data_IF_453858432390
#
_entry.id   IF_453858432390
#
_cell.length_a   1.000
_cell.length_b   1.000
_cell.length_c   1.000
_cell.angle_alpha   90.00
_cell.angle_beta   90.00
_cell.angle_gamma   90.00
#
_symmetry.space_group_name_H-M   'P 1'
#
loop_
_entity.id
_entity.type
_entity.pdbx_description
1 polymer ?
#
# COMPACT_ATOMS: atom_id res chain seq x y z
N UNK A 1 -49.02 -0.35 12.63
CA UNK A 1 -48.39 -1.44 12.18
C UNK A 1 -46.98 -1.23 12.68
N UNK A 2 -46.84 -1.73 13.85
CA UNK A 2 -45.82 -1.35 15.13
C UNK A 2 -44.51 -2.30 14.24
N UNK A 3 -43.06 -1.62 13.62
CA UNK A 3 -41.98 -2.77 13.64
C UNK A 3 -41.44 -3.18 14.85
N UNK A 4 -40.86 -4.24 14.24
CA UNK A 4 -40.48 -5.25 15.60
C UNK A 4 -38.89 -4.53 15.75
N UNK A 5 -38.65 -4.74 17.31
CA UNK A 5 -37.76 -4.43 18.07
C UNK A 5 -36.43 -5.01 17.28
N UNK A 6 -36.17 -6.49 16.70
CA UNK A 6 -35.31 -6.61 15.97
C UNK A 6 -34.94 -5.92 14.70
N UNK A 7 -36.18 -5.36 13.98
CA UNK A 7 -35.80 -4.62 12.86
C UNK A 7 -35.52 -3.17 13.08
N UNK A 8 -35.40 -2.38 14.53
CA UNK A 8 -35.29 -1.59 15.11
C UNK A 8 -33.72 -1.49 15.32
N UNK A 9 -33.30 -2.21 15.93
CA UNK A 9 -31.93 -3.15 16.17
C UNK A 9 -30.88 -3.10 15.14
N UNK A 10 -31.58 -4.00 13.94
CA UNK A 10 -30.97 -4.10 12.72
C UNK A 10 -30.38 -2.89 12.04
N UNK A 11 -31.52 -1.87 12.28
CA UNK A 11 -31.36 -0.19 11.01
C UNK A 11 -30.04 0.22 11.85
N UNK A 12 -30.25 0.44 13.20
CA UNK A 12 -29.13 1.21 14.30
C UNK A 12 -27.51 0.68 13.99
N UNK A 13 -27.94 -0.88 14.07
CA UNK A 13 -26.38 -1.45 13.56
C UNK A 13 -25.66 -1.16 12.48
N UNK A 14 -26.92 -1.33 10.98
CA UNK A 14 -26.55 -0.73 9.66
C UNK A 14 -25.94 0.49 10.19
N UNK A 15 -26.99 1.59 10.24
CA UNK A 15 -26.51 2.81 10.34
C UNK A 15 -25.49 3.14 11.12
N UNK A 16 -25.19 2.68 12.45
CA UNK A 16 -23.52 2.66 13.16
C UNK A 16 -22.49 2.33 12.48
N UNK A 17 -22.92 0.98 11.63
CA UNK A 17 -21.27 0.70 10.39
C UNK A 17 -21.27 1.30 9.96
N UNK A 18 -22.39 2.34 8.86
CA UNK A 18 -21.72 3.30 7.89
C UNK A 18 -21.19 4.39 8.32
N UNK A 19 -21.61 4.99 9.47
CA UNK A 19 -21.27 5.81 9.89
C UNK A 19 -19.65 5.89 10.19
N UNK A 20 -19.09 4.42 10.73
CA UNK A 20 -17.60 4.73 10.99
C UNK A 20 -17.05 4.17 9.83
N UNK A 21 -17.40 3.93 8.52
CA UNK A 21 -16.78 3.66 7.26
C UNK A 21 -15.62 4.54 6.96
N UNK A 22 -14.05 4.20 6.90
CA UNK A 22 -13.66 5.12 5.81
C UNK A 22 -13.27 5.01 4.41
N UNK A 23 -13.47 5.74 3.69
CA UNK A 23 -13.32 5.46 2.10
C UNK A 23 -11.76 5.69 1.75
N UNK A 24 -11.27 4.97 0.52
CA UNK A 24 -10.19 5.16 0.25
C UNK A 24 -9.81 6.77 -0.24
N UNK A 25 -8.63 7.80 0.37
CA UNK A 25 -9.01 9.14 -0.01
C UNK A 25 -7.97 9.69 -1.26
N UNK A 26 -7.17 8.52 -2.17
CA UNK A 26 -6.44 8.65 -3.21
C UNK A 26 -7.18 7.34 -4.34
N UNK A 27 -6.81 8.18 -5.77
CA UNK A 27 -7.15 7.26 -6.83
C UNK A 27 -6.18 6.38 -7.24
N UNK A 28 -5.88 5.45 -7.63
CA UNK A 28 -4.95 4.56 -7.76
C UNK A 28 -4.03 5.42 -8.45
N UNK A 29 -2.75 5.21 -8.59
CA UNK A 29 -1.44 6.11 -9.60
C UNK A 29 -0.44 4.62 -10.01
N UNK A 30 -1.23 4.97 -11.75
CA UNK A 30 -1.01 3.61 -12.62
C UNK A 30 -0.56 4.69 -13.82
N UNK A 31 0.87 5.25 -14.07
CA UNK A 31 1.16 5.01 -15.02
C UNK A 31 1.48 4.29 -16.32
N UNK A 32 0.78 4.00 -17.25
CA UNK A 32 0.50 3.47 -18.71
C UNK A 32 1.62 2.54 -18.39
N UNK A 33 3.07 2.90 -18.41
CA UNK A 33 4.20 1.90 -18.25
C UNK A 33 4.13 0.99 -17.31
N UNK A 34 3.18 1.05 -16.39
CA UNK A 34 3.62 0.52 -15.02
C UNK A 34 3.76 -0.93 -14.97
N UNK A 35 5.15 -1.04 -14.37
CA UNK A 35 5.77 -2.57 -14.33
C UNK A 35 5.61 -3.53 -13.48
N UNK A 36 5.73 -2.44 -11.98
CA UNK A 36 5.60 -3.38 -10.73
C UNK A 36 4.53 -1.76 -9.84
N UNK A 37 3.55 -2.33 -9.18
CA UNK A 37 2.52 -1.65 -8.15
C UNK A 37 2.89 -2.45 -6.88
N UNK A 38 3.09 -1.35 -5.97
CA UNK A 38 2.55 -1.56 -5.20
C UNK A 38 1.41 -1.61 -4.37
N UNK A 39 1.35 -2.25 -3.43
CA UNK A 39 0.30 -2.56 -2.48
C UNK A 39 0.16 -2.10 -0.82
N UNK A 40 -0.50 -1.22 -0.30
CA UNK A 40 -0.08 -0.82 0.74
C UNK A 40 -1.26 -1.77 1.27
N UNK A 41 -2.04 -1.65 2.41
CA UNK A 41 -3.09 -1.80 3.07
C UNK A 41 -3.94 -1.52 3.31
N UNK A 42 -3.85 0.50 3.71
CA UNK A 42 -5.16 1.35 3.36
C UNK A 42 -4.04 2.44 4.15
N UNK A 43 -4.18 3.76 3.76
CA UNK A 43 -3.50 5.03 3.89
C UNK A 43 -3.74 5.46 5.77
N UNK A 44 -2.71 5.76 6.45
CA UNK A 44 -3.08 6.32 8.03
C UNK A 44 -4.17 7.42 8.13
N UNK A 45 -4.06 7.74 8.73
CA UNK A 45 -5.07 9.19 9.15
C UNK A 45 -4.57 10.43 8.44
N UNK A 46 -5.27 11.28 7.89
CA UNK A 46 -4.81 12.44 7.44
C UNK A 46 -4.18 13.34 8.15
N UNK A 47 -3.94 13.46 9.91
CA UNK A 47 -2.81 14.05 10.65
C UNK A 47 -2.02 13.56 10.42
N UNK A 48 -1.10 12.61 9.94
CA UNK A 48 -0.21 11.95 9.81
C UNK A 48 0.50 12.25 8.41
N UNK A 49 -0.16 12.43 7.71
CA UNK A 49 0.10 13.19 6.26
C UNK A 49 1.18 14.54 6.39
N UNK A 50 1.87 14.60 5.15
CA UNK A 50 3.22 15.17 4.91
C UNK A 50 3.04 16.18 3.60
N UNK A 51 2.01 14.84 2.67
CA UNK A 51 1.88 15.62 1.65
C UNK A 51 0.49 14.70 1.26
N UNK A 52 0.09 14.84 -0.15
CA UNK A 52 -1.38 14.28 -0.77
C UNK A 52 -0.83 12.77 -1.15
N UNK A 53 -0.29 12.35 -0.89
CA UNK A 53 -0.01 10.86 -2.01
C UNK A 53 0.47 9.54 -1.47
N UNK A 54 1.22 8.69 -1.52
CA UNK A 54 1.41 7.19 -1.11
C UNK A 54 2.60 7.31 -0.16
N UNK A 55 2.81 6.81 1.02
CA UNK A 55 3.61 6.79 2.15
C UNK A 55 3.76 8.11 2.64
N UNK A 56 2.40 9.12 2.75
CA UNK A 56 2.64 10.16 3.22
C UNK A 56 2.67 10.74 4.72
N UNK A 57 3.43 9.65 5.40
CA UNK A 57 3.99 10.10 7.08
C UNK A 57 5.58 10.22 6.63
N UNK A 58 5.87 11.61 6.95
CA UNK A 58 7.12 11.86 7.09
C UNK A 58 7.92 11.02 7.80
N UNK A 59 7.57 10.42 8.73
CA UNK A 59 8.54 9.52 9.71
C UNK A 59 8.27 8.10 8.92
N UNK A 60 7.95 7.40 7.55
CA UNK A 60 7.78 5.95 6.82
C UNK A 60 9.32 6.77 6.62
N UNK A 61 10.18 5.69 6.32
CA UNK A 61 11.09 5.04 5.24
C UNK A 61 10.98 4.80 3.92
N UNK A 62 9.69 4.83 3.56
CA UNK A 62 9.42 4.62 2.03
C UNK A 62 10.23 5.20 0.84
N UNK A 63 10.16 6.70 1.02
CA UNK A 63 11.00 7.49 -0.35
C UNK A 63 12.14 7.69 0.30
N UNK A 64 12.52 7.57 1.43
CA UNK A 64 14.29 7.03 1.82
C UNK A 64 14.92 6.00 1.72
N UNK A 65 14.03 5.06 1.13
CA UNK A 65 14.18 3.67 0.62
C UNK A 65 14.53 4.12 -1.00
N UNK A 66 13.52 4.68 -1.71
CA UNK A 66 13.67 4.92 -3.39
C UNK A 66 14.66 5.44 -3.42
N UNK A 67 14.67 7.28 -2.54
CA UNK A 67 15.97 7.61 -2.97
C UNK A 67 16.95 6.85 -2.50
N UNK A 68 17.55 6.22 -1.47
CA UNK A 68 18.86 5.34 -1.55
C UNK A 68 19.36 4.63 -2.62
N UNK A 69 17.72 3.94 -3.06
CA UNK A 69 18.36 2.79 -4.31
C UNK A 69 18.59 3.69 -5.76
N UNK A 70 17.95 4.59 -6.18
CA UNK A 70 17.86 5.06 -7.35
C UNK A 70 19.00 6.61 -7.50
N UNK A 71 18.97 6.66 -6.40
CA UNK A 71 19.97 7.99 -6.18
C UNK A 71 21.16 8.09 -6.07
N UNK A 72 21.52 7.04 -4.74
CA UNK A 72 22.40 6.93 -3.75
C UNK A 72 22.33 8.06 -2.61
N UNK A 73 20.81 8.67 -2.04
CA UNK A 73 20.77 10.01 -1.29
C UNK A 73 19.55 9.59 -0.55
N UNK A 74 19.17 9.20 0.31
CA UNK A 74 18.22 8.70 1.09
C UNK A 74 17.30 9.60 1.45
N UNK A 75 17.58 11.18 1.18
CA UNK A 75 17.28 12.52 0.81
C UNK A 75 16.74 13.24 0.20
N UNK A 76 17.17 12.56 -0.85
CA UNK A 76 16.52 12.79 -2.64
C UNK A 76 15.54 13.42 -2.99
N UNK A 77 14.21 12.68 -1.86
CA UNK A 77 12.56 12.87 -1.96
C UNK A 77 12.32 13.83 -0.85
N UNK A 78 13.25 14.37 0.25
CA UNK A 78 12.85 15.12 1.48
C UNK A 78 13.18 16.58 1.29
N UNK A 79 12.33 16.91 1.77
CA UNK A 79 12.53 18.66 2.04
C UNK A 79 12.91 18.30 3.80
N UNK A 80 13.82 18.50 4.42
CA UNK A 80 14.23 18.23 5.60
C UNK A 80 13.90 19.67 6.02
N UNK A 81 13.73 20.66 5.71
CA UNK A 81 13.70 22.36 6.24
C UNK A 81 11.49 22.47 6.57
N UNK A 82 10.85 21.97 5.61
CA UNK A 82 9.65 21.77 5.26
C UNK A 82 8.86 19.92 6.53
N UNK A 83 9.94 19.56 6.25
CA UNK A 83 9.25 17.96 6.76
C UNK A 83 8.29 17.32 6.12
N UNK A 84 8.58 17.91 4.79
CA UNK A 84 7.52 16.68 3.86
C UNK A 84 8.33 16.04 2.73
N UNK A 85 8.03 15.84 2.14
CA UNK A 85 8.83 14.73 0.91
C UNK A 85 8.32 16.06 -0.47
N UNK A 86 9.19 15.63 -1.36
CA UNK A 86 9.03 16.25 -2.86
C UNK A 86 8.45 15.61 -3.96
N UNK A 87 6.70 16.24 -3.53
CA UNK A 87 5.65 15.36 -4.72
C UNK A 87 6.05 15.21 -5.88
N UNK A 88 6.24 16.15 -6.24
CA UNK A 88 6.36 16.62 -7.74
C UNK A 88 7.91 15.67 -8.24
N UNK A 89 8.63 15.56 -7.69
CA UNK A 89 9.77 14.92 -7.90
C UNK A 89 9.73 13.42 -7.68
N UNK A 90 8.53 12.93 -6.99
CA UNK A 90 8.47 11.39 -6.98
C UNK A 90 7.41 11.01 -8.14
N UNK A 91 6.40 11.95 -8.37
CA UNK A 91 5.49 11.29 -9.47
C UNK A 91 6.17 11.71 -10.70
N UNK A 92 7.18 12.22 -10.78
CA UNK A 92 7.72 12.27 -12.22
C UNK A 92 8.78 11.05 -11.91
N UNK A 93 9.41 11.05 -11.34
CA UNK A 93 10.31 9.52 -10.92
C UNK A 93 9.51 8.17 -10.95
N UNK A 94 8.16 8.27 -10.39
CA UNK A 94 7.58 7.53 -10.81
C UNK A 94 6.96 6.85 -12.16
N UNK A 95 6.76 7.97 -13.40
CA UNK A 95 6.30 7.66 -14.31
C UNK A 95 7.23 7.65 -15.04
N UNK A 96 8.74 8.02 -14.92
CA UNK A 96 10.01 7.04 -15.68
C UNK A 96 10.13 6.13 -15.40
N UNK A 97 10.02 5.26 -14.08
CA UNK A 97 10.47 4.44 -13.97
C UNK A 97 9.43 2.97 -14.30
N UNK A 98 8.05 3.14 -14.53
CA UNK A 98 6.76 2.54 -14.78
C UNK A 98 6.58 1.73 -13.53
N UNK A 99 6.26 2.86 -12.12
CA UNK A 99 5.57 2.04 -11.05
C UNK A 99 4.84 2.86 -10.29
N UNK A 100 3.54 2.02 -9.82
CA UNK A 100 2.31 2.42 -9.95
C UNK A 100 1.65 1.68 -8.29
N UNK A 101 1.34 2.82 -7.58
CA UNK A 101 0.71 2.71 -6.15
C UNK A 101 -0.37 2.42 -6.17
N UNK A 102 -1.50 1.66 -5.21
CA UNK A 102 -2.29 1.78 -4.91
C UNK A 102 -2.79 0.88 -3.21
N UNK A 103 -3.62 0.90 -2.67
CA UNK A 103 -4.02 0.55 -1.24
C UNK A 103 -4.91 -1.44 -1.71
N UNK A 104 -5.03 -2.31 -0.97
CA UNK A 104 -5.54 -3.43 -1.05
C UNK A 104 -7.12 -3.34 -0.73
N UNK A 105 -7.25 -1.84 -0.14
CA UNK A 105 -8.68 -1.70 0.57
C UNK A 105 -9.30 -0.18 0.07
N UNK A 106 -10.49 -0.72 -0.95
CA UNK A 106 -10.99 0.76 -0.78
C UNK A 106 -11.86 1.19 0.25
N UNK A 107 -12.56 0.52 1.25
CA UNK A 107 -12.97 0.71 3.07
C UNK A 107 -12.74 0.38 3.70
N UNK A 108 -12.40 0.75 4.56
CA UNK A 108 -12.42 -0.35 5.95
C UNK A 108 -13.05 1.06 7.20
N UNK A 109 -12.71 -0.26 7.99
CA UNK A 109 -13.32 0.61 9.56
C UNK A 109 -12.27 0.31 10.39
N UNK A 110 -11.35 1.52 10.75
CA UNK A 110 -10.35 1.66 11.79
C UNK A 110 -11.09 1.05 13.57
N UNK A 111 -10.62 0.60 14.01
CA UNK A 111 -10.87 -0.27 15.60
C UNK A 111 -10.36 0.68 16.13
N UNK A 112 -9.27 1.37 15.94
CA UNK A 112 -8.57 2.01 16.81
C UNK A 112 -7.71 3.52 16.44
N UNK A 113 -7.69 4.50 17.15
CA UNK A 113 -7.12 5.54 16.97
C UNK A 113 -5.35 5.65 16.99
N UNK A 114 -4.87 4.67 16.22
CA UNK A 114 -3.28 4.84 15.74
C UNK A 114 -3.32 4.39 14.38
N UNK A 115 -1.76 4.48 14.10
CA UNK A 115 -1.12 3.66 12.96
C UNK A 115 -0.76 1.97 12.47
N UNK A 116 -1.50 1.21 13.44
CA UNK A 116 -1.03 0.02 13.07
C UNK A 116 -2.02 -0.96 12.50
N UNK A 117 -1.59 -1.27 11.23
CA UNK A 117 -2.79 -2.36 10.22
C UNK A 117 -3.45 -2.99 10.79
N UNK A 118 -3.03 -3.50 11.87
CA UNK A 118 -3.88 -4.49 12.63
C UNK A 118 -5.00 -4.44 13.29
N UNK A 119 -5.45 -3.24 13.46
CA UNK A 119 -6.82 -2.41 14.08
C UNK A 119 -7.21 -1.99 12.55
N UNK A 120 -6.99 -2.36 11.62
CA UNK A 120 -8.14 -2.08 10.07
C UNK A 120 -8.90 -3.15 10.13
N UNK A 121 -10.29 -3.13 10.04
CA UNK A 121 -11.43 -3.97 9.60
C UNK A 121 -11.74 -3.69 8.08
N UNK A 122 -10.84 -4.58 6.88
CA UNK A 122 -11.50 -4.29 5.50
C UNK A 122 -12.90 -4.74 5.27
N UNK A 123 -13.30 -3.45 4.73
CA UNK A 123 -15.14 -3.61 4.48
C UNK A 123 -15.06 -3.80 3.00
N UNK A 124 -13.97 -3.51 2.18
CA UNK A 124 -14.18 -3.37 0.87
C UNK A 124 -13.15 -3.82 0.21
N UNK A 125 -12.43 -4.73 -0.44
CA UNK A 125 -11.12 -4.81 -1.17
C UNK A 125 -11.04 -4.21 -2.75
N UNK A 126 -9.92 -3.84 -3.28
CA UNK A 126 -9.42 -3.34 -3.97
C UNK A 126 -9.40 -4.09 -5.24
N UNK A 127 -10.37 -3.92 -6.54
CA UNK A 127 -10.76 -5.30 -7.46
C UNK A 127 -8.99 -4.80 -8.29
N UNK A 128 -7.72 -6.16 -7.60
CA UNK A 128 -6.62 -5.96 -8.21
C UNK A 128 -6.73 -6.27 -9.88
N UNK A 129 -7.94 -7.44 -10.43
CA UNK A 129 -7.60 -7.24 -11.89
C UNK A 129 -7.87 -6.50 -12.55
N UNK A 130 -9.13 -5.73 -11.67
CA UNK A 130 -9.55 -4.69 -12.43
C UNK A 130 -8.35 -3.31 -12.57
N UNK A 131 -7.26 -3.32 -11.65
CA UNK A 131 -6.48 -2.50 -11.93
C UNK A 131 -5.39 -3.36 -13.03
N UNK A 132 -4.84 -4.13 -12.68
CA UNK A 132 -4.08 -5.42 -13.95
C UNK A 132 -4.34 -4.82 -15.41
N UNK A 133 -5.98 -4.90 -15.54
CA UNK A 133 -6.25 -4.79 -16.86
C UNK A 133 -5.72 -3.25 -17.67
N UNK A 134 -5.69 -1.73 -16.46
CA UNK A 134 -5.25 -0.87 -17.43
C UNK A 134 -4.04 -0.67 -17.15
N UNK A 135 -2.97 -1.82 -16.76
CA UNK A 135 -1.41 -1.75 -17.17
C UNK A 135 -0.97 -2.96 -17.15
N UNK A 136 -1.11 -2.95 -18.48
CA UNK A 136 -1.03 -4.79 -18.91
C UNK A 136 0.54 -4.98 -18.86
N UNK A 137 1.64 -4.16 -18.80
CA UNK A 137 2.53 -4.27 -18.55
C UNK A 137 3.54 -4.71 -17.04
N UNK A 138 2.37 -4.84 -16.01
CA UNK A 138 2.93 -4.81 -15.20
C UNK A 138 2.77 -6.79 -14.78
N UNK A 139 3.96 -6.67 -14.00
CA UNK A 139 4.69 -8.39 -13.72
C UNK A 139 4.76 -9.00 -12.24
N UNK A 140 4.67 -7.45 -11.65
CA UNK A 140 4.94 -7.50 -10.21
C UNK A 140 4.07 -6.45 -9.25
N UNK A 141 2.87 -7.60 -8.34
CA UNK A 141 2.62 -7.02 -7.34
C UNK A 141 3.68 -7.28 -6.24
N UNK A 142 3.35 -5.81 -5.72
CA UNK A 142 4.40 -5.63 -4.33
C UNK A 142 3.92 -5.25 -3.11
N UNK A 143 3.63 -6.18 -2.07
CA UNK A 143 3.27 -6.12 -0.64
C UNK A 143 3.92 -5.42 0.08
N UNK A 144 3.76 -4.30 0.75
CA UNK A 144 4.53 -4.02 2.16
C UNK A 144 4.07 -4.31 3.67
N UNK A 145 4.37 -5.48 4.19
CA UNK A 145 4.04 -5.74 5.31
C UNK A 145 2.87 -6.85 5.38
N UNK A 146 2.17 -7.46 6.81
CA UNK A 146 1.96 -8.77 6.61
C UNK A 146 0.39 -8.11 6.01
N UNK A 147 -0.62 -7.21 6.62
CA UNK A 147 -1.74 -7.02 6.44
C UNK A 147 -1.80 -6.91 4.70
N UNK A 148 -1.47 -6.15 3.86
CA UNK A 148 -1.01 -5.73 2.46
C UNK A 148 -1.30 -7.16 1.84
N UNK A 149 -0.06 -7.99 2.40
CA UNK A 149 -0.18 -9.43 1.51
C UNK A 149 -0.98 -9.90 2.00
N UNK A 150 -1.71 -10.34 3.10
CA UNK A 150 -2.50 -11.29 3.46
C UNK A 150 -4.22 -10.84 2.69
N UNK A 151 -4.54 -9.42 2.53
CA UNK A 151 -5.23 -9.53 1.71
C UNK A 151 -5.28 -9.54 0.58
N UNK A 152 -4.38 -9.42 -0.39
CA UNK A 152 -3.74 -9.96 -1.53
C UNK A 152 -4.62 -11.66 -1.41
N UNK A 153 -3.70 -12.24 -0.42
CA UNK A 153 -3.92 -13.82 -0.67
C UNK A 153 -4.92 -13.49 -0.59
N UNK A 154 -6.00 -13.15 0.51
CA UNK A 154 -7.72 -13.76 0.14
C UNK A 154 -8.51 -13.39 -0.66
N UNK A 155 -8.14 -12.65 -1.29
CA UNK A 155 -8.86 -12.58 -2.70
C UNK A 155 -8.13 -13.56 -3.82
N UNK A 156 -6.90 -13.98 -4.74
CA UNK A 156 -6.12 -14.79 -4.98
C UNK A 156 -6.41 -16.34 -4.45
N UNK A 157 -6.60 -16.85 -3.16
CA UNK A 157 -7.35 -17.91 -2.48
C UNK A 157 -5.53 -18.73 -2.15
N UNK A 158 -4.32 -17.85 -1.77
CA UNK A 158 -3.06 -18.56 -1.92
C UNK A 158 -2.90 -19.05 -0.55
N UNK A 159 -2.61 -20.45 -0.31
CA UNK A 159 -2.53 -21.59 0.84
C UNK A 159 -1.67 -21.14 1.95
N UNK A 160 -0.16 -20.24 1.42
CA UNK A 160 0.87 -20.00 2.41
C UNK A 160 1.26 -18.26 2.18
N UNK A 161 1.33 -18.14 2.61
CA UNK A 161 2.32 -16.23 2.98
C UNK A 161 3.59 -16.74 2.52
N UNK A 162 3.78 -15.90 1.42
CA UNK A 162 5.58 -16.01 1.17
C UNK A 162 6.17 -15.10 1.97
N UNK A 163 7.56 -15.71 2.25
CA UNK A 163 8.00 -15.27 3.00
C UNK A 163 9.05 -13.70 2.82
N UNK A 164 9.34 -13.04 3.77
CA UNK A 164 9.82 -11.55 3.88
C UNK A 164 10.95 -11.79 2.45
N UNK A 165 10.95 -10.68 1.68
CA UNK A 165 11.66 -10.87 0.15
C UNK A 165 11.93 -11.74 -1.02
N UNK A 166 10.71 -12.75 -0.42
CA UNK A 166 10.24 -13.77 -1.70
C UNK A 166 8.97 -13.11 -2.63
N UNK A 167 8.25 -13.90 -3.13
CA UNK A 167 7.05 -14.27 -4.16
C UNK A 167 6.83 -15.55 -4.49
N UNK A 168 5.44 -15.22 -4.80
CA UNK A 168 4.75 -16.50 -5.19
C UNK A 168 4.01 -15.88 -6.99
N UNK A 169 3.26 -16.82 -7.27
CA UNK A 169 2.55 -16.65 -8.89
C UNK A 169 1.34 -16.34 -8.03
N UNK A 170 0.33 -15.46 -8.57
CA UNK A 170 -0.90 -14.78 -8.47
C UNK A 170 -1.59 -15.61 -9.68
N UNK A 171 -0.67 -15.80 -10.66
CA UNK A 171 -1.26 -16.08 -12.53
C UNK A 171 -0.06 -16.34 -13.30
N UNK A 172 -0.68 -16.62 -14.47
CA UNK A 172 0.68 -17.23 -15.46
C UNK A 172 1.61 -16.12 -15.89
N UNK A 173 1.03 -14.45 -15.57
CA UNK A 173 2.10 -13.30 -15.96
C UNK A 173 2.65 -12.24 -14.62
N UNK A 174 1.49 -12.57 -13.32
CA UNK A 174 2.13 -11.88 -12.28
C UNK A 174 2.32 -12.54 -11.57
N UNK A 175 3.63 -11.97 -10.30
CA UNK A 175 3.85 -12.39 -9.28
C UNK A 175 3.44 -11.35 -8.15
N UNK A 176 3.02 -12.40 -6.82
CA UNK A 176 3.09 -11.66 -5.51
C UNK A 176 4.15 -11.31 -4.63
N UNK A 177 5.23 -10.22 -4.97
CA UNK A 177 6.49 -9.77 -4.20
C UNK A 177 6.13 -9.38 -2.75
N UNK A 178 6.60 -10.18 -2.09
CA UNK A 178 6.64 -9.51 -0.54
C UNK A 178 7.77 -8.82 0.30
N UNK A 179 7.68 -7.72 0.62
CA UNK A 179 8.34 -7.06 1.18
C UNK A 179 8.47 -6.42 2.95
N UNK A 180 9.83 -6.30 3.13
CA UNK A 180 9.42 -5.78 4.80
C UNK A 180 8.56 -4.34 4.68
N UNK A 181 7.98 -4.18 5.89
CA UNK A 181 7.66 -3.03 6.17
C UNK A 181 8.45 -2.17 6.02
N UNK A 182 8.03 -0.32 5.00
CA UNK A 182 8.57 0.55 5.71
C UNK A 182 8.76 1.12 6.64
N UNK A 183 7.73 1.16 7.22
CA UNK A 183 7.49 1.95 8.80
C UNK A 183 8.57 1.59 9.45
N UNK A 184 8.82 2.62 10.19
CA UNK A 184 10.12 2.82 11.37
C UNK A 184 9.78 1.88 12.63
N UNK A 185 8.55 1.58 12.71
CA UNK A 185 8.05 0.62 13.77
C UNK A 185 8.57 -0.88 13.38
N UNK A 186 8.66 -1.38 12.16
CA UNK A 186 9.00 -2.26 11.71
C UNK A 186 10.37 -2.75 12.03
N UNK A 187 10.78 -3.69 12.86
CA UNK A 187 12.12 -4.07 13.62
C UNK A 187 12.85 -4.19 12.53
N UNK A 188 13.73 -3.49 11.42
CA UNK A 188 14.61 -3.07 10.63
C UNK A 188 15.31 -2.53 10.25
N UNK A 189 16.77 -2.52 10.76
CA UNK A 189 17.28 -1.06 9.93
C UNK A 189 17.08 -0.23 8.42
N UNK A 190 17.47 1.04 8.55
CA UNK A 190 16.91 1.82 7.07
C UNK A 190 17.79 0.81 5.68
N UNK A 191 19.11 0.35 6.01
CA UNK A 191 19.96 -0.13 4.99
C UNK A 191 19.60 -1.90 4.60
N UNK A 192 18.61 -2.89 5.83
CA UNK A 192 18.14 -3.68 5.33
C UNK A 192 17.28 -3.61 5.08
N UNK A 193 16.34 -2.41 4.92
CA UNK A 193 15.29 -2.44 3.89
C UNK A 193 15.36 -1.95 2.30
N UNK A 194 16.51 -1.12 2.19
CA UNK A 194 17.35 -0.41 1.42
C UNK A 194 17.80 -2.07 0.00
N UNK A 195 18.03 -3.15 0.79
CA UNK A 195 18.72 -4.14 0.52
C UNK A 195 17.51 -4.86 -0.08
N UNK A 196 16.52 -4.94 0.57
CA UNK A 196 15.35 -6.09 0.69
C UNK A 196 14.54 -5.66 -0.75
N UNK A 197 14.42 -4.32 -0.65
CA UNK A 197 14.10 -3.62 -1.67
C UNK A 197 14.75 -3.29 -2.90
N UNK A 198 16.14 -3.15 -3.19
CA UNK A 198 16.86 -3.36 -4.30
C UNK A 198 16.58 -4.50 -5.24
N UNK A 199 17.08 -5.65 -3.89
CA UNK A 199 16.77 -7.10 -4.63
C UNK A 199 15.27 -7.14 -5.74
N UNK A 200 13.93 -6.41 -4.72
CA UNK A 200 13.07 -6.20 -5.73
C UNK A 200 13.03 -5.61 -7.39
N UNK A 201 13.85 -4.16 -7.16
CA UNK A 201 13.72 -3.47 -8.26
C UNK A 201 14.53 -4.29 -9.42
N UNK A 202 16.13 -5.03 -9.30
CA UNK A 202 16.39 -6.10 -9.73
C UNK A 202 15.70 -7.05 -10.24
N UNK A 203 14.85 -7.91 -9.83
CA UNK A 203 14.19 -8.98 -10.22
C UNK A 203 13.36 -8.66 -11.22
N UNK A 204 12.67 -7.05 -11.10
CA UNK A 204 11.72 -6.51 -11.77
C UNK A 204 12.66 -5.98 -13.20
N UNK A 205 13.90 -5.95 -13.06
CA UNK A 205 14.30 -5.20 -14.54
C UNK A 205 14.10 -3.87 -14.44
N UNK A 206 14.22 -2.77 -13.28
CA UNK A 206 14.11 -1.85 -13.08
C UNK A 206 15.45 -0.79 -12.79
N UNK A 207 16.12 -1.62 -11.83
CA UNK A 207 17.56 -1.16 -11.82
C UNK A 207 18.81 -2.27 -11.99
#
# INVERSE_FOLDING_TARGET
MEMSESAYLNRENIERSTEEAEYHPLKPFLPTTTKVLFLGSFPPQRKRWCMNFYYPNFINDHWRIMGSIFFNDKNHFVDSKEKKFLLESIVEFLQQKGIGYYDTATSVKRLADNASDKFLEVLEYTDIDSLLRTIPQCKVIVTTGEKATQNVMNQYSLLSLPSVGSYVPLNDNVVLYRLPSSSRAYPLSLDKKVEAYRKLFEFAGIV
#
